data_IF_574411694115
#
_entry.id   IF_574411694115
#
_cell.length_a   1.000
_cell.length_b   1.000
_cell.length_c   1.000
_cell.angle_alpha   90.00
_cell.angle_beta   90.00
_cell.angle_gamma   90.00
#
_symmetry.space_group_name_H-M   'P 1'
#
loop_
_entity.id
_entity.type
_entity.pdbx_description
1 polymer ?
#
# COMPACT_ATOMS: atom_id res chain seq x y z
N UNK A 1 -14.80 -17.61 -14.06
CA UNK A 1 -15.08 -16.73 -12.58
C UNK A 1 -13.87 -16.77 -12.16
N UNK A 2 -13.20 -14.91 -12.66
CA UNK A 2 -11.87 -14.82 -12.73
C UNK A 2 -11.84 -13.38 -11.67
N UNK A 3 -12.43 -13.62 -10.27
CA UNK A 3 -12.20 -12.89 -9.29
C UNK A 3 -10.86 -12.21 -8.57
N UNK A 4 -10.07 -11.68 -9.42
CA UNK A 4 -8.46 -10.85 -9.17
C UNK A 4 -9.06 -10.21 -7.86
N UNK A 5 -7.79 -10.80 -7.19
CA UNK A 5 -7.00 -10.36 -5.78
C UNK A 5 -7.67 -8.47 -5.49
N UNK A 6 -8.39 -8.19 -4.81
CA UNK A 6 -8.77 -6.72 -4.58
C UNK A 6 -7.44 -6.07 -3.75
N UNK A 7 -6.58 -5.18 -3.83
CA UNK A 7 -5.71 -4.60 -3.63
C UNK A 7 -5.64 -3.11 -2.94
N UNK A 8 -4.84 -2.67 -2.42
CA UNK A 8 -5.25 -1.21 -1.53
C UNK A 8 -5.71 -0.77 -0.96
N UNK A 9 -5.94 0.38 -0.26
CA UNK A 9 -7.37 1.29 0.70
C UNK A 9 -8.51 1.22 -0.22
N UNK A 10 -8.34 1.63 -1.73
CA UNK A 10 -9.85 1.59 -2.80
C UNK A 10 -10.25 0.30 -2.89
N UNK A 11 -9.86 -0.92 -2.49
CA UNK A 11 -10.30 -2.26 -2.82
C UNK A 11 -10.62 -2.66 -4.46
N UNK A 12 -9.34 -2.49 -5.16
CA UNK A 12 -9.63 -2.44 -6.85
C UNK A 12 -8.45 -3.25 -6.90
N UNK A 13 -8.38 -4.03 -7.81
CA UNK A 13 -7.76 -5.02 -8.83
C UNK A 13 -6.50 -3.99 -9.06
N UNK A 14 -5.00 -5.14 -9.29
CA UNK A 14 -3.86 -4.83 -9.03
C UNK A 14 -4.01 -3.68 -10.75
N UNK A 15 -3.60 -2.73 -10.75
CA UNK A 15 -3.30 -1.67 -11.92
C UNK A 15 -2.63 -0.28 -12.12
N UNK A 16 -2.02 -0.05 -13.39
CA UNK A 16 -0.79 0.66 -13.01
C UNK A 16 0.40 0.69 -12.26
N UNK A 17 0.88 1.94 -11.82
CA UNK A 17 2.08 1.64 -10.88
C UNK A 17 1.28 1.44 -9.56
N UNK A 18 1.78 0.13 -8.56
CA UNK A 18 2.35 0.32 -7.53
C UNK A 18 2.92 0.14 -6.66
N UNK A 19 2.97 0.19 -5.21
CA UNK A 19 4.01 0.07 -4.29
C UNK A 19 3.77 -0.69 -3.02
N UNK A 20 4.71 -1.95 -2.98
CA UNK A 20 4.58 -2.90 -1.88
C UNK A 20 4.58 -1.68 -0.77
N UNK A 21 3.85 -2.14 0.78
CA UNK A 21 4.31 -1.64 1.91
C UNK A 21 5.16 -2.66 3.02
N UNK A 22 6.14 -2.55 3.53
CA UNK A 22 7.35 -2.99 4.18
C UNK A 22 6.79 -3.26 5.10
N UNK A 23 5.64 -3.17 5.68
CA UNK A 23 5.17 -4.11 6.92
C UNK A 23 4.67 -5.51 6.81
N UNK A 24 4.88 -6.19 7.45
CA UNK A 24 4.41 -7.37 6.98
C UNK A 24 3.45 -7.85 7.48
N UNK A 25 2.94 -7.00 8.81
CA UNK A 25 1.35 -6.83 9.23
C UNK A 25 0.60 -6.36 8.28
N UNK A 26 0.89 -5.69 7.70
CA UNK A 26 -0.06 -4.67 6.76
C UNK A 26 -1.05 -6.09 5.84
N UNK A 27 -2.49 -5.66 6.20
CA UNK A 27 -3.56 -6.52 5.64
C UNK A 27 -3.72 -6.17 4.03
N UNK A 28 -3.22 -4.83 3.34
CA UNK A 28 -3.36 -4.85 2.24
C UNK A 28 -1.90 -5.17 1.09
N UNK A 29 -0.93 -5.27 2.05
CA UNK A 29 0.48 -5.38 1.34
C UNK A 29 0.74 -4.30 -0.09
N UNK A 30 0.04 -3.92 -0.88
CA UNK A 30 -0.24 -3.83 -2.22
C UNK A 30 -0.90 -2.34 -2.67
N UNK A 31 -0.48 -0.90 -2.66
CA UNK A 31 -1.02 0.27 -3.08
C UNK A 31 -0.82 0.74 -4.01
N UNK A 32 -1.68 1.55 -4.77
CA UNK A 32 -1.97 2.17 -5.93
C UNK A 32 -0.86 3.66 -6.17
N UNK A 33 -0.13 4.10 -6.61
CA UNK A 33 0.38 5.32 -6.20
C UNK A 33 -0.26 6.59 -5.79
N UNK A 34 -1.70 6.62 -7.02
CA UNK A 34 -2.62 7.74 -7.25
C UNK A 34 -3.05 7.63 -5.74
N UNK A 35 -3.25 6.30 -5.20
CA UNK A 35 -4.34 6.10 -3.85
C UNK A 35 -3.43 6.54 -2.65
N UNK A 36 -1.94 6.72 -2.71
CA UNK A 36 -1.12 6.78 -1.37
C UNK A 36 -0.35 8.25 -2.22
N UNK A 37 -0.97 9.49 -2.99
CA UNK A 37 -0.37 10.22 -3.51
C UNK A 37 1.39 10.02 -3.81
N UNK A 38 2.01 8.76 -4.32
CA UNK A 38 3.06 8.74 -4.72
C UNK A 38 3.16 8.97 -6.37
N UNK A 39 4.17 9.62 -7.03
CA UNK A 39 4.38 9.83 -8.12
C UNK A 39 5.43 9.34 -8.83
N UNK A 40 6.63 8.90 -7.94
CA UNK A 40 7.34 8.01 -8.14
C UNK A 40 7.62 6.99 -7.49
N UNK A 41 8.46 5.57 -7.81
CA UNK A 41 8.96 5.12 -6.95
C UNK A 41 9.60 5.23 -5.77
N UNK A 42 9.72 4.51 -4.33
CA UNK A 42 10.08 5.33 -3.16
C UNK A 42 11.07 4.57 -3.14
N UNK A 43 12.68 5.53 -2.76
CA UNK A 43 13.96 4.91 -2.52
C UNK A 43 13.70 4.08 -1.78
N UNK A 44 13.91 2.88 -0.73
CA UNK A 44 14.10 2.18 0.21
C UNK A 44 12.08 1.40 0.63
N UNK A 45 12.24 1.73 1.94
CA UNK A 45 11.73 1.16 2.51
C UNK A 45 10.39 2.03 2.63
N UNK A 46 9.26 1.70 2.34
CA UNK A 46 8.17 2.14 2.37
C UNK A 46 6.81 1.99 2.73
N UNK A 47 5.94 2.50 3.68
CA UNK A 47 4.75 1.89 4.45
C UNK A 47 3.58 2.83 4.18
N UNK A 48 2.73 2.27 4.23
CA UNK A 48 1.29 2.87 3.81
C UNK A 48 1.12 3.63 5.03
N UNK A 49 -0.11 4.73 5.02
CA UNK A 49 0.01 5.79 6.41
C UNK A 49 -1.03 5.13 6.94
N UNK A 50 -1.49 3.89 7.28
CA UNK A 50 -2.36 3.19 8.33
C UNK A 50 -1.09 2.36 8.77
N UNK A 51 -0.24 2.00 8.43
CA UNK A 51 0.95 1.42 8.95
C UNK A 51 2.04 2.14 9.97
N UNK A 52 2.07 3.54 8.98
CA UNK A 52 2.74 4.52 9.21
C UNK A 52 2.30 5.11 10.66
N UNK A 53 0.69 5.28 10.88
CA UNK A 53 0.18 5.78 11.92
C UNK A 53 0.16 4.78 13.30
N UNK A 54 0.30 3.28 12.97
CA UNK A 54 0.53 2.47 14.18
C UNK A 54 1.34 2.59 14.79
N UNK A 55 2.96 2.81 14.10
CA UNK A 55 4.25 2.86 13.88
C UNK A 55 4.11 4.22 15.27
N UNK A 56 3.49 5.28 14.69
CA UNK A 56 4.12 6.67 15.63
C UNK A 56 3.17 6.45 16.78
N UNK A 57 2.27 6.13 17.14
CA UNK A 57 1.15 5.63 18.52
C UNK A 57 1.95 4.54 19.38
N UNK A 58 3.22 4.22 19.24
CA UNK A 58 3.81 3.53 20.33
C UNK A 58 5.26 3.93 20.37
N UNK A 59 5.24 5.59 20.40
CA UNK A 59 6.37 6.19 21.19
C UNK A 59 5.43 7.19 21.91
#
# INVERSE_FOLDING_TARGET
>A
NGEEPLYCLCRQVSYGDMVACDNDECPYEWFHYECVGLTEPPKGTWYCAECLSKIKKQR
#
